data_IF_306638464176
#
_entry.id   IF_306638464176
#
_cell.length_a   1.000
_cell.length_b   1.000
_cell.length_c   1.000
_cell.angle_alpha   90.00
_cell.angle_beta   90.00
_cell.angle_gamma   90.00
#
_symmetry.space_group_name_H-M   'P 1'
#
loop_
_entity.id
_entity.type
_entity.pdbx_description
1 polymer ?
#
# COMPACT_ATOMS: atom_id res chain seq x y z
N UNK A 1 6.23 9.74 -5.30
CA UNK A 1 5.23 9.00 -5.78
C UNK A 1 3.87 9.29 -4.63
N UNK A 2 3.79 9.31 -3.50
CA UNK A 2 2.55 9.82 -2.70
C UNK A 2 2.04 11.40 -3.31
N UNK A 3 3.06 12.08 -3.21
CA UNK A 3 2.45 13.52 -3.42
C UNK A 3 1.31 13.65 -4.83
N UNK A 4 2.58 12.82 -6.20
CA UNK A 4 1.54 12.63 -7.02
C UNK A 4 0.52 12.59 -6.91
N UNK A 5 0.35 10.96 -6.13
CA UNK A 5 -1.10 10.36 -6.24
C UNK A 5 -1.95 10.77 -5.34
N UNK A 6 -1.53 11.70 -4.71
CA UNK A 6 -2.45 12.86 -3.62
C UNK A 6 -3.27 13.71 -4.29
N UNK A 7 -2.64 14.47 -5.41
CA UNK A 7 -2.87 15.41 -6.84
C UNK A 7 -3.74 14.50 -7.87
N UNK A 8 -3.61 13.24 -7.98
CA UNK A 8 -4.39 12.58 -8.95
C UNK A 8 -5.42 12.45 -8.42
N UNK A 9 -5.86 11.85 -6.92
CA UNK A 9 -6.73 11.47 -6.79
C UNK A 9 -7.74 13.13 -6.03
N UNK A 10 -7.02 13.89 -5.63
CA UNK A 10 -7.21 15.17 -5.28
C UNK A 10 -7.94 15.12 -3.72
N UNK A 11 -7.18 14.28 -2.90
CA UNK A 11 -7.42 13.83 -1.10
C UNK A 11 -6.61 14.94 -0.86
N UNK A 12 -6.52 15.42 0.58
CA UNK A 12 -5.66 16.24 1.24
C UNK A 12 -4.31 15.05 1.46
N UNK A 13 -3.65 16.02 2.23
CA UNK A 13 -2.47 16.35 2.44
C UNK A 13 -1.84 14.96 3.77
N UNK A 14 -2.98 14.92 4.46
CA UNK A 14 -2.77 14.53 5.75
C UNK A 14 -3.64 12.80 5.66
N UNK A 15 -4.57 12.73 4.19
CA UNK A 15 -4.98 11.35 4.03
C UNK A 15 -4.03 9.91 3.93
N UNK A 16 -4.56 8.89 4.38
CA UNK A 16 -4.50 7.33 4.56
C UNK A 16 -3.50 7.42 3.39
N UNK A 17 -2.09 7.14 3.50
CA UNK A 17 -0.73 6.46 2.23
C UNK A 17 -2.21 5.07 1.39
N UNK A 18 -2.33 4.19 2.26
CA UNK A 18 -3.01 2.97 1.90
C UNK A 18 -4.07 3.08 0.81
N UNK A 19 -4.85 4.33 0.71
CA UNK A 19 -5.83 4.56 0.57
C UNK A 19 -5.58 5.30 -1.12
N UNK A 20 -4.23 5.41 -1.38
CA UNK A 20 -3.54 5.87 -3.01
C UNK A 20 -3.18 4.82 -3.34
N UNK A 21 -2.89 4.03 -2.75
CA UNK A 21 -2.69 3.02 -3.89
C UNK A 21 -3.69 1.41 -3.53
N UNK A 22 -4.61 1.76 -3.07
CA UNK A 22 -5.65 1.05 -3.55
C UNK A 22 -6.52 1.57 -4.41
N UNK A 23 -6.77 2.70 -4.41
CA UNK A 23 -7.96 3.43 -5.36
C UNK A 23 -7.11 3.28 -7.01
N UNK A 24 -5.38 3.37 -6.88
CA UNK A 24 -4.96 3.58 -8.01
C UNK A 24 -4.55 2.47 -8.71
N UNK A 25 -4.45 1.21 -8.10
CA UNK A 25 -3.46 -0.13 -8.25
C UNK A 25 -1.89 0.07 -8.57
N UNK A 26 -1.16 1.36 -8.20
CA UNK A 26 0.02 1.32 -8.08
C UNK A 26 0.64 0.68 -6.79
N UNK A 27 2.13 -0.15 -7.23
CA UNK A 27 2.88 -0.60 -6.06
C UNK A 27 3.27 0.76 -5.14
N UNK A 28 3.82 0.36 -4.23
CA UNK A 28 3.99 1.80 -3.40
C UNK A 28 5.90 1.48 -4.03
N UNK A 29 6.20 2.26 -3.85
CA UNK A 29 7.84 2.30 -4.74
C UNK A 29 8.56 1.50 -3.60
N UNK A 30 8.70 1.51 -2.23
CA UNK A 30 9.42 0.69 -1.51
C UNK A 30 9.16 -1.15 -1.61
N UNK A 31 8.14 -1.44 -2.50
CA UNK A 31 8.07 -2.58 -2.76
C UNK A 31 8.36 -2.84 -4.02
N UNK A 32 7.89 -2.15 -5.22
CA UNK A 32 8.05 -2.35 -6.25
C UNK A 32 10.26 -2.22 -6.50
N UNK A 33 10.61 -1.31 -5.99
CA UNK A 33 12.57 -1.71 -5.75
C UNK A 33 12.97 -2.82 -5.11
N UNK A 34 12.14 -3.31 -3.99
CA UNK A 34 12.32 -5.12 -3.74
C UNK A 34 12.16 -5.85 -4.30
N UNK A 35 11.15 -5.87 -5.29
CA UNK A 35 10.36 -6.68 -6.30
C UNK A 35 11.75 -7.17 -7.24
N UNK A 36 11.86 -5.82 -7.82
CA UNK A 36 12.71 -5.73 -9.32
C UNK A 36 14.65 -5.93 -8.47
N UNK A 37 15.15 -5.83 -7.44
CA UNK A 37 15.86 -6.10 -6.78
C UNK A 37 15.93 -7.86 -6.62
N UNK A 38 14.92 -8.15 -6.19
CA UNK A 38 14.91 -10.04 -5.92
C UNK A 38 14.47 -10.57 -7.25
N UNK A 39 13.93 -9.84 -8.49
CA UNK A 39 13.81 -10.33 -9.66
C UNK A 39 16.01 -10.54 -10.48
N UNK A 40 15.91 -9.55 -9.78
CA UNK A 40 17.75 -8.96 -10.36
C UNK A 40 18.02 -10.31 -9.83
N UNK A 41 18.45 -10.50 -8.60
CA UNK A 41 19.07 -11.62 -8.27
C UNK A 41 18.53 -12.79 -8.49
N UNK A 42 17.69 -13.22 -8.83
CA UNK A 42 17.03 -14.05 -9.52
C UNK A 42 17.78 -14.79 -10.98
N UNK A 43 18.06 -13.61 -11.61
CA UNK A 43 18.34 -13.76 -12.94
C UNK A 43 19.84 -13.76 -12.50
N UNK A 44 20.66 -13.23 -11.88
CA UNK A 44 22.10 -13.37 -11.50
C UNK A 44 22.43 -14.84 -11.14
N UNK A 45 21.69 -15.64 -10.19
CA UNK A 45 21.94 -17.22 -9.83
C UNK A 45 21.39 -17.85 -10.58
N UNK A 46 20.47 -17.82 -11.76
CA UNK A 46 20.60 -18.90 -13.01
C UNK A 46 21.73 -18.43 -13.92
N UNK A 47 21.89 -17.13 -13.88
CA UNK A 47 23.55 -17.11 -14.83
C UNK A 47 24.37 -17.63 -14.35
N UNK A 48 24.34 -17.52 -13.32
CA UNK A 48 25.62 -18.13 -12.55
C UNK A 48 26.57 -19.40 -13.40
N UNK A 49 25.67 -20.58 -14.00
CA UNK A 49 26.47 -21.61 -14.53
C UNK A 49 26.50 -21.26 -15.69
N UNK A 50 26.04 -20.70 -16.14
CA UNK A 50 25.64 -20.55 -17.51
C UNK A 50 26.45 -19.56 -18.55
N UNK A 51 26.60 -18.24 -17.75
CA UNK A 51 27.28 -17.14 -18.43
C UNK A 51 28.56 -16.52 -17.66
N UNK A 52 29.41 -16.45 -19.05
CA UNK A 52 31.05 -15.94 -18.75
C UNK A 52 30.77 -14.24 -18.37
N UNK A 53 29.68 -13.97 -18.03
CA UNK A 53 29.31 -11.87 -17.54
C UNK A 53 30.05 -12.22 -16.01
N UNK A 54 30.43 -11.14 -15.63
CA UNK A 54 31.11 -10.55 -14.32
C UNK A 54 29.90 -10.69 -13.28
N UNK A 55 28.71 -10.12 -13.58
CA UNK A 55 27.91 -9.78 -12.91
C UNK A 55 27.37 -10.60 -12.00
N UNK A 56 27.03 -12.29 -12.42
CA UNK A 56 26.69 -13.32 -11.20
C UNK A 56 28.16 -13.32 -10.61
N UNK A 57 29.57 -13.24 -10.76
CA UNK A 57 30.64 -13.63 -10.03
C UNK A 57 30.54 -12.84 -8.64
N UNK A 58 30.01 -11.33 -8.77
CA UNK A 58 29.68 -10.34 -8.19
C UNK A 58 28.78 -10.86 -7.00
N UNK A 59 28.45 -12.17 -7.03
CA UNK A 59 27.46 -12.65 -5.99
C UNK A 59 28.30 -13.58 -4.85
N UNK A 60 29.41 -14.15 -5.47
CA UNK A 60 30.63 -14.30 -4.46
C UNK A 60 31.22 -13.64 -3.53
N UNK A 61 31.09 -12.37 -4.11
CA UNK A 61 31.97 -11.14 -3.71
C UNK A 61 31.19 -10.86 -2.63
N UNK A 62 29.91 -10.83 -2.86
CA UNK A 62 29.09 -10.57 -1.60
C UNK A 62 28.96 -11.71 -0.75
N UNK A 63 28.82 -13.17 -1.15
CA UNK A 63 28.74 -14.34 -0.49
C UNK A 63 30.35 -14.04 0.80
N UNK A 64 31.34 -13.31 0.38
CA UNK A 64 32.95 -13.64 1.03
C UNK A 64 32.78 -12.40 2.37
N UNK A 65 31.99 -11.16 1.54
CA UNK A 65 32.12 -9.99 2.62
C UNK A 65 31.14 -10.26 3.66
N UNK A 66 29.91 -10.98 3.59
CA UNK A 66 28.72 -11.46 4.07
C UNK A 66 29.55 -12.17 5.48
N UNK A 67 30.12 -13.54 4.91
CA UNK A 67 31.25 -14.20 5.77
C UNK A 67 32.04 -13.78 7.28
N UNK A 68 32.40 -12.18 6.67
CA UNK A 68 32.96 -11.41 7.10
C UNK A 68 32.42 -10.24 8.05
N UNK A 69 31.21 -10.93 7.97
CA UNK A 69 29.92 -9.66 8.37
C UNK A 69 29.97 -8.86 8.07
N UNK A 70 30.72 -8.13 6.74
CA UNK A 70 30.31 -6.90 6.42
C UNK A 70 29.60 -6.67 5.49
N UNK A 71 28.77 -5.44 5.62
CA UNK A 71 27.92 -5.01 4.42
C UNK A 71 28.12 -4.91 3.32
N UNK A 72 27.25 -5.40 2.24
CA UNK A 72 27.09 -5.78 1.09
C UNK A 72 25.21 -6.00 0.52
N UNK A 73 25.19 -5.87 -0.64
CA UNK A 73 24.05 -5.85 -1.64
C UNK A 73 23.17 -6.84 -1.31
N UNK A 74 23.57 -8.15 -0.46
CA UNK A 74 22.90 -9.30 -0.09
C UNK A 74 22.01 -8.80 1.13
N UNK A 75 23.15 -8.45 2.27
CA UNK A 75 22.93 -8.08 3.29
C UNK A 75 22.29 -6.73 3.85
N UNK A 76 22.14 -5.71 2.58
CA UNK A 76 21.41 -4.82 2.19
C UNK A 76 19.35 -5.14 1.86
N UNK A 77 19.42 -6.36 1.18
CA UNK A 77 18.18 -7.21 0.69
C UNK A 77 17.78 -7.76 1.91
N UNK A 78 18.24 -8.70 2.92
CA UNK A 78 18.01 -9.28 4.18
C UNK A 78 17.77 -8.05 5.29
N UNK A 79 18.34 -6.89 5.25
CA UNK A 79 17.50 -5.52 6.05
C UNK A 79 16.42 -5.16 5.61
N UNK A 80 16.61 -4.89 4.37
CA UNK A 80 14.66 -4.72 3.59
C UNK A 80 13.97 -5.49 4.19
N UNK A 81 14.02 -6.66 3.96
CA UNK A 81 13.01 -7.66 4.12
C UNK A 81 12.53 -7.99 5.65
N UNK A 82 13.40 -7.63 6.19
CA UNK A 82 13.38 -7.81 7.79
C UNK A 82 12.27 -6.33 8.57
N UNK A 83 12.51 -5.55 7.61
CA UNK A 83 11.76 -3.86 7.60
C UNK A 83 10.37 -3.90 6.81
N UNK A 84 10.33 -5.05 6.30
CA UNK A 84 8.69 -4.66 5.71
C UNK A 84 7.54 -5.11 6.77
N UNK A 85 6.06 -4.96 5.83
CA UNK A 85 5.10 -5.00 7.33
C UNK A 85 4.96 -6.20 7.78
N UNK A 86 5.15 -7.27 6.83
CA UNK A 86 5.31 -8.72 7.97
C UNK A 86 7.29 -8.96 7.69
N UNK A 87 7.92 -8.47 9.08
CA UNK A 87 9.51 -8.77 9.01
C UNK A 87 9.47 -10.68 7.92
N UNK A 88 11.02 -10.46 7.24
CA UNK A 88 10.88 -11.69 6.70
C UNK A 88 12.48 -11.75 7.50
N UNK A 89 13.06 -12.69 8.52
CA UNK A 89 14.37 -12.97 8.91
C UNK A 89 14.59 -14.27 7.24
N UNK A 90 16.26 -13.43 6.73
CA UNK A 90 16.19 -14.53 5.76
C UNK A 90 17.56 -14.83 6.17
N UNK A 91 18.84 -15.55 5.66
CA UNK A 91 19.49 -15.96 6.11
C UNK A 91 20.64 -16.24 4.89
N UNK A 92 21.80 -16.06 4.28
CA UNK A 92 22.75 -16.04 3.19
C UNK A 92 22.43 -17.09 1.82
N UNK A 93 22.00 -18.18 2.54
CA UNK A 93 21.71 -19.24 2.10
C UNK A 93 20.12 -19.51 1.13
N UNK A 94 19.33 -18.59 1.97
CA UNK A 94 17.85 -18.15 1.35
C UNK A 94 18.51 -17.31 0.17
N UNK A 95 18.95 -16.29 0.23
CA UNK A 95 19.40 -15.38 -0.74
C UNK A 95 19.83 -16.18 -1.83
N UNK A 96 20.97 -17.09 -1.25
CA UNK A 96 21.58 -17.92 -2.29
C UNK A 96 20.80 -19.08 -3.46
N UNK A 97 19.73 -19.25 -2.95
CA UNK A 97 18.70 -20.19 -3.29
C UNK A 97 17.78 -19.92 -4.23
N UNK A 98 17.63 -20.20 -5.48
CA UNK A 98 16.72 -19.31 -6.67
C UNK A 98 15.49 -19.97 -6.37
N UNK A 99 15.03 -21.24 -5.72
CA UNK A 99 13.62 -21.45 -5.40
C UNK A 99 13.18 -20.29 -4.05
N UNK A 100 14.38 -20.42 -3.15
CA UNK A 100 14.08 -19.80 -2.18
C UNK A 100 13.51 -17.78 -2.51
N UNK A 101 14.21 -17.47 -3.32
CA UNK A 101 14.36 -16.01 -3.65
C UNK A 101 12.91 -15.95 -4.65
N UNK A 102 12.68 -16.81 -5.02
CA UNK A 102 11.50 -16.91 -5.94
C UNK A 102 10.05 -17.22 -4.83
N UNK A 103 9.87 -17.82 -3.86
CA UNK A 103 8.93 -17.61 -2.59
C UNK A 103 8.94 -16.47 -2.09
N UNK A 104 10.08 -15.97 -1.95
CA UNK A 104 10.24 -14.56 -1.10
C UNK A 104 10.01 -13.23 -2.32
N UNK A 105 9.92 -13.74 -3.66
CA UNK A 105 9.79 -12.35 -4.48
C UNK A 105 7.72 -12.60 -4.51
N UNK A 106 7.02 -13.71 -4.29
CA UNK A 106 6.12 -13.90 -4.03
C UNK A 106 5.14 -13.33 -3.36
N UNK A 107 5.65 -14.10 -1.95
CA UNK A 107 5.41 -13.29 -0.60
C UNK A 107 5.50 -11.84 -0.19
N UNK A 108 6.78 -11.11 -1.11
CA UNK A 108 6.98 -9.64 -1.12
C UNK A 108 5.50 -9.34 -2.25
N UNK A 109 5.27 -9.80 -3.26
CA UNK A 109 4.07 -9.23 -4.33
C UNK A 109 2.51 -9.31 -3.16
N UNK A 110 2.19 -10.54 -2.30
CA UNK A 110 1.21 -10.70 -2.06
C UNK A 110 1.27 -9.36 -0.43
N UNK A 111 2.20 -9.51 0.25
CA UNK A 111 2.30 -8.72 1.31
C UNK A 111 1.75 -7.61 1.70
N UNK A 112 2.02 -6.51 0.39
CA UNK A 112 2.08 -5.29 0.26
C UNK A 112 0.47 -4.87 0.08
N UNK A 113 -0.18 -5.78 -0.80
CA UNK A 113 -1.74 -5.94 -0.99
C UNK A 113 -2.41 -6.05 0.22
N UNK A 114 -2.01 -7.14 1.12
CA UNK A 114 -2.55 -7.54 2.71
C UNK A 114 -2.56 -6.31 3.88
N UNK A 115 -1.36 -5.62 3.84
CA UNK A 115 -1.25 -4.65 3.96
C UNK A 115 -1.70 -3.28 4.18
N UNK A 116 -2.16 -3.17 2.38
CA UNK A 116 -3.01 -1.79 2.38
C UNK A 116 -4.34 -2.39 2.98
N UNK A 117 -4.80 -3.48 2.77
CA UNK A 117 -6.14 -4.25 3.28
C UNK A 117 -6.92 -4.16 4.74
N UNK A 118 -5.43 -4.58 5.54
CA UNK A 118 -5.25 -3.96 7.08
C UNK A 118 -5.54 -3.02 7.36
N UNK A 119 -4.37 -1.57 6.97
CA UNK A 119 -4.79 -0.33 7.23
C UNK A 119 -5.84 -0.06 6.42
N UNK A 120 -6.50 -0.02 5.42
CA UNK A 120 -7.97 0.48 5.72
C UNK A 120 -8.98 0.09 6.62
N UNK A 121 -9.04 -1.09 6.68
CA UNK A 121 -10.19 -2.13 7.38
C UNK A 121 -9.95 -1.85 9.11
N UNK A 122 -8.68 -1.68 9.28
CA UNK A 122 -8.59 -1.27 10.98
C UNK A 122 -8.26 -0.05 11.02
N UNK A 123 -9.20 1.10 9.48
CA UNK A 123 -9.22 2.32 10.21
C UNK A 123 -10.30 3.02 10.31
N UNK A 124 -11.01 3.66 11.48
CA UNK A 124 -12.32 4.05 11.43
C UNK A 124 -12.51 5.02 10.55
N UNK A 125 -11.18 6.35 9.87
CA UNK A 125 -11.98 6.95 8.69
C UNK A 125 -12.14 6.54 7.56
N UNK A 126 -11.58 5.08 7.28
CA UNK A 126 -12.31 4.58 6.12
C UNK A 126 -13.32 3.77 6.43
N UNK A 127 -14.27 3.72 6.60
CA UNK A 127 -15.27 2.86 6.94
C UNK A 127 -16.22 2.58 5.72
N UNK A 128 -16.02 3.35 5.09
CA UNK A 128 -16.85 3.07 3.40
C UNK A 128 -15.74 2.46 2.53
N UNK A 129 -14.59 2.88 2.09
CA UNK A 129 -13.31 1.52 1.83
C UNK A 129 -13.83 -0.03 2.54
N UNK A 130 -13.49 0.15 3.85
CA UNK A 130 -13.82 -1.03 4.50
C UNK A 130 -14.60 -2.13 4.12
N UNK A 131 -15.52 -1.53 4.46
CA UNK A 131 -17.04 -2.08 3.56
C UNK A 131 -16.62 -2.92 2.31
N UNK A 132 -15.75 -2.26 1.21
CA UNK A 132 -15.69 -2.43 0.15
C UNK A 132 -14.76 -4.06 0.15
N UNK A 133 -13.86 -4.50 0.93
CA UNK A 133 -13.06 -5.45 1.58
C UNK A 133 -13.89 -6.82 2.16
N UNK A 134 -14.43 -6.02 3.43
CA UNK A 134 -15.46 -7.10 4.06
C UNK A 134 -16.69 -7.60 3.35
N UNK A 135 -17.22 -7.46 2.53
CA UNK A 135 -18.39 -7.50 1.96
C UNK A 135 -18.37 -8.01 0.50
N UNK A 136 -17.21 -7.01 0.02
CA UNK A 136 -17.49 -7.48 -1.48
C UNK A 136 -16.18 -8.23 -1.83
N UNK A 137 -14.80 -8.02 -1.37
CA UNK A 137 -14.09 -9.40 -1.20
C UNK A 137 -12.70 -8.66 -2.45
N UNK A 138 -13.39 -7.47 -2.84
CA UNK A 138 -12.69 -6.68 -3.75
C UNK A 138 -11.19 -6.63 -3.82
N UNK A 139 -10.84 -7.01 -5.03
CA UNK A 139 -9.16 -6.48 -5.18
C UNK A 139 -8.44 -6.03 -4.30
N UNK A 140 -7.59 -5.95 -3.71
CA UNK A 140 -6.94 -5.22 -2.82
C UNK A 140 -6.47 -3.38 -3.45
N UNK A 141 -6.07 -3.80 -4.88
CA UNK A 141 -5.14 -2.39 -5.15
C UNK A 141 -6.08 -2.44 -6.89
N UNK A 142 -6.65 -1.73 -7.05
CA UNK A 142 -7.06 -1.61 -8.96
C UNK A 142 -7.49 0.13 -8.65
N UNK A 143 -6.57 0.16 -10.55
CA UNK A 143 -7.50 1.49 -10.38
C UNK A 143 -9.36 1.84 -10.67
N UNK A 144 -9.89 2.03 -9.94
CA UNK A 144 -11.51 2.15 -9.26
C UNK A 144 -11.70 2.80 -10.69
N UNK A 145 -13.13 1.91 -11.19
CA UNK A 145 -13.83 2.76 -12.06
C UNK A 145 -14.18 4.13 -11.82
N UNK A 146 -14.52 4.51 -10.87
CA UNK A 146 -15.20 5.82 -10.35
C UNK A 146 -14.50 6.71 -10.66
N UNK A 147 -13.07 6.74 -11.11
CA UNK A 147 -11.85 7.72 -10.94
C UNK A 147 -11.97 8.00 -12.80
N UNK A 148 -12.93 7.21 -13.48
CA UNK A 148 -12.88 7.72 -15.34
C UNK A 148 -14.24 8.77 -14.82
N UNK A 149 -15.17 9.32 -14.30
CA UNK A 149 -15.85 10.20 -14.18
C UNK A 149 -15.35 11.66 -15.08
N UNK A 150 -15.80 11.59 -16.18
CA UNK A 150 -15.59 12.90 -16.92
C UNK A 150 -15.33 13.83 -16.55
N UNK A 151 -16.71 14.07 -15.44
CA UNK A 151 -16.87 15.57 -14.61
C UNK A 151 -16.17 15.35 -13.32
N UNK A 152 -15.00 16.42 -13.40
CA UNK A 152 -13.90 16.51 -12.45
C UNK A 152 -14.24 16.55 -11.05
N UNK A 153 -15.20 17.62 -10.66
CA UNK A 153 -16.42 17.86 -10.04
C UNK A 153 -16.46 16.52 -9.53
N UNK A 154 -17.79 16.08 -10.31
CA UNK A 154 -18.02 14.71 -9.34
C UNK A 154 -16.61 13.64 -8.92
N UNK A 155 -16.28 13.20 -10.16
CA UNK A 155 -15.33 12.39 -9.29
C UNK A 155 -14.18 12.84 -8.13
N UNK A 156 -13.89 14.11 -7.42
CA UNK A 156 -13.75 14.55 -6.29
C UNK A 156 -14.33 14.35 -5.56
N UNK A 157 -15.64 14.42 -5.49
CA UNK A 157 -16.51 15.03 -4.43
C UNK A 157 -16.83 12.88 -4.09
N UNK A 158 -16.71 12.31 -5.01
CA UNK A 158 -17.25 10.91 -4.88
C UNK A 158 -16.20 10.33 -4.20
N UNK A 159 -14.90 10.77 -4.64
CA UNK A 159 -13.63 10.31 -4.25
C UNK A 159 -13.08 10.55 -2.65
N UNK A 160 -13.12 11.76 -2.50
CA UNK A 160 -13.22 12.50 -1.27
C UNK A 160 -14.52 11.83 -0.06
N UNK A 161 -15.74 11.54 -0.48
CA UNK A 161 -16.65 10.82 -0.02
C UNK A 161 -16.29 9.64 0.13
N UNK A 162 -15.56 8.95 -0.10
CA UNK A 162 -15.10 7.26 -0.03
C UNK A 162 -14.03 7.17 0.44
N UNK A 163 -13.21 8.21 0.56
CA UNK A 163 -11.97 7.57 1.44
C UNK A 163 -11.79 8.68 2.72
N UNK A 164 -12.74 9.57 2.89
CA UNK A 164 -12.78 10.33 4.05
C UNK A 164 -12.07 11.34 4.38
N UNK A 165 -12.32 12.45 2.67
CA UNK A 165 -11.32 13.10 2.74
C UNK A 165 -12.49 14.66 2.52
N UNK A 166 -13.79 14.61 2.85
CA UNK A 166 -14.82 15.38 2.79
C UNK A 166 -15.09 16.21 4.10
N UNK A 167 -15.77 17.18 4.11
CA UNK A 167 -15.83 18.33 4.64
C UNK A 167 -17.25 18.12 5.59
N UNK A 168 -17.50 16.98 5.93
CA UNK A 168 -18.87 16.47 6.54
C UNK A 168 -18.38 16.75 7.68
N UNK A 169 -19.46 16.72 9.24
CA UNK A 169 -19.11 17.00 10.22
C UNK A 169 -18.75 15.49 11.18
N UNK A 170 -18.97 14.19 10.31
CA UNK A 170 -18.08 12.98 11.05
C UNK A 170 -16.74 13.23 10.85
N UNK A 171 -16.11 14.05 9.56
CA UNK A 171 -14.88 13.84 9.39
C UNK A 171 -14.17 15.31 10.50
N UNK A 172 -14.54 16.30 10.34
CA UNK A 172 -14.68 18.01 10.35
C UNK A 172 -14.66 17.49 12.22
N UNK A 173 -15.54 16.94 12.97
CA UNK A 173 -16.17 16.89 14.24
C UNK A 173 -14.15 16.01 14.83
N UNK A 174 -13.60 15.31 14.14
CA UNK A 174 -12.92 14.43 14.60
C UNK A 174 -11.64 15.49 15.17
N UNK A 175 -10.88 16.24 14.36
CA UNK A 175 -9.97 17.44 14.71
C UNK A 175 -10.31 17.95 15.92
N UNK A 176 -11.30 18.07 16.19
CA UNK A 176 -11.56 18.77 17.42
C UNK A 176 -11.95 17.80 19.08
N UNK A 177 -11.73 16.66 18.51
CA UNK A 177 -11.54 15.90 19.54
C UNK A 177 -13.83 15.16 19.74
N UNK A 178 -14.57 16.08 19.09
CA UNK A 178 -15.88 16.05 19.74
C UNK A 178 -16.41 14.42 19.65
N UNK A 179 -17.41 13.82 20.25
CA UNK A 179 -17.87 12.50 19.96
C UNK A 179 -18.09 12.19 18.74
N UNK A 180 -18.43 11.05 18.56
CA UNK A 180 -19.28 10.81 16.87
C UNK A 180 -20.68 11.63 17.14
N UNK A 181 -21.40 11.19 18.01
CA UNK A 181 -23.06 11.19 18.45
C UNK A 181 -23.39 12.64 18.07
N UNK A 182 -22.41 13.61 18.53
CA UNK A 182 -22.65 15.32 18.69
C UNK A 182 -22.21 15.80 17.43
N UNK A 183 -21.54 15.09 15.93
CA UNK A 183 -21.07 15.48 14.85
C UNK A 183 -22.45 15.40 14.19
N UNK A 184 -23.37 16.36 14.28
CA UNK A 184 -24.78 16.49 14.04
C UNK A 184 -24.61 17.04 12.46
N UNK A 185 -25.87 16.57 11.68
CA UNK A 185 -26.04 17.02 10.44
C UNK A 185 -26.69 18.31 10.30
N UNK A 186 -26.08 19.20 9.57
CA UNK A 186 -26.18 20.25 9.30
C UNK A 186 -27.58 20.45 8.83
N UNK A 187 -27.74 19.86 7.92
CA UNK A 187 -29.08 19.69 7.28
C UNK A 187 -30.19 19.92 8.12
N UNK A 188 -30.51 18.29 8.86
CA UNK A 188 -31.72 17.98 9.82
C UNK A 188 -31.46 18.07 11.04
N UNK A 189 -29.89 18.21 11.21
CA UNK A 189 -29.65 18.10 13.18
C UNK A 189 -30.50 17.06 13.92
N UNK A 190 -30.67 16.16 13.16
CA UNK A 190 -31.13 14.80 13.60
C UNK A 190 -30.52 13.93 13.67
N UNK A 191 -29.75 13.25 12.87
CA UNK A 191 -28.56 12.50 13.19
C UNK A 191 -27.09 12.88 12.50
N UNK A 192 -26.38 12.33 12.84
CA UNK A 192 -24.61 12.10 12.41
C UNK A 192 -24.59 12.55 11.21
N UNK A 193 -23.90 13.90 10.50
CA UNK A 193 -23.66 14.10 9.45
C UNK A 193 -22.56 13.30 8.78
N UNK A 194 -22.96 11.94 8.19
CA UNK A 194 -21.73 11.63 7.13
C UNK A 194 -22.26 10.98 5.81
N UNK A 195 -21.80 10.34 4.94
CA UNK A 195 -21.86 10.50 3.81
C UNK A 195 -23.19 9.19 3.40
N UNK A 196 -23.63 8.59 4.30
CA UNK A 196 -24.45 8.02 4.06
C UNK A 196 -25.98 8.79 4.43
N UNK A 197 -25.87 9.08 5.72
CA UNK A 197 -26.96 9.99 5.88
C UNK A 197 -27.49 11.09 4.62
N UNK A 198 -25.96 11.94 4.33
CA UNK A 198 -26.11 13.12 3.63
C UNK A 198 -26.64 12.74 1.87
N UNK A 199 -26.70 11.81 1.63
CA UNK A 199 -26.99 11.16 0.37
C UNK A 199 -28.22 10.37 0.67
N UNK A 200 -28.72 9.88 1.19
CA UNK A 200 -29.50 7.99 1.20
C UNK A 200 -30.62 8.63 2.43
N UNK A 201 -30.71 9.20 3.44
CA UNK A 201 -31.39 9.15 4.60
C UNK A 201 -32.25 10.70 4.95
N UNK A 202 -31.06 11.46 4.69
CA UNK A 202 -31.29 13.11 4.82
C UNK A 202 -32.75 13.26 4.54
N UNK A 203 -33.77 14.22 5.40
CA UNK A 203 -35.34 14.59 4.90
C UNK A 203 -34.83 16.23 5.23
#
# INVERSE_FOLDING_TARGET
QIAFLRRLLHVHKRSMMAILFSETGFTPIRYRRLILTLRYLLRLLAERETSSKLAPLGIDACRALWCQGRRNWLSDIAHVLQHLYQPMEVTLDDLCSTERVTELLTSVDTMWKDEIVDLITGSPTSSLLASRYLNNHAAPTSFRSYLNICIPAHRVALTRAITGTHDLAIERGKWVGLARQWRLCRMCHDDVEDVIHVLFMCS
#
